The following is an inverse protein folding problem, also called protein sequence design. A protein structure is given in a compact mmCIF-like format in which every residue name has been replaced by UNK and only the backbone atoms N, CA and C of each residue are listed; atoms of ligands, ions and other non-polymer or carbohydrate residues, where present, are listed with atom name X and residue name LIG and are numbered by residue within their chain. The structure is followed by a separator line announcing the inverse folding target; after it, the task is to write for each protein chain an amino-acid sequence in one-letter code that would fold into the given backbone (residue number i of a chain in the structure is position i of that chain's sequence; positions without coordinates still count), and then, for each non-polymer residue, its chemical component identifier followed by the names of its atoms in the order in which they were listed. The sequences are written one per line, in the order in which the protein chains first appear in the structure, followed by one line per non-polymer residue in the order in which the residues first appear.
data_IF_313656927009
#
_entry.id   IF_313656927009
#
_cell.length_a   1.000
_cell.length_b   1.000
_cell.length_c   1.000
_cell.angle_alpha   90.00
_cell.angle_beta   90.00
_cell.angle_gamma   90.00
#
_symmetry.space_group_name_H-M   'P 1'
#
loop_
_entity.id
_entity.type
_entity.pdbx_description
1 polymer ?
#
# COMPACT_ATOMS: atom_id res chain seq x y z
N UNK A 1 -9.32 14.63 2.27
CA UNK A 1 -8.58 13.61 1.91
C UNK A 1 -8.87 12.64 3.25
N UNK A 2 -8.36 11.19 2.76
CA UNK A 2 -7.75 10.32 3.80
C UNK A 2 -6.58 9.61 3.60
N UNK A 3 -6.41 9.82 4.78
CA UNK A 3 -5.07 9.03 5.06
C UNK A 3 -4.93 7.85 5.61
N UNK A 4 -4.60 6.77 4.83
CA UNK A 4 -4.66 5.49 4.81
C UNK A 4 -2.82 4.56 4.79
N UNK A 5 -3.03 4.30 5.89
CA UNK A 5 -1.29 3.61 6.44
C UNK A 5 -1.39 2.32 5.34
N UNK A 6 -0.07 2.47 4.87
CA UNK A 6 0.28 0.81 4.39
C UNK A 6 0.95 0.31 4.96
N UNK A 7 0.73 -0.98 4.82
CA UNK A 7 1.65 -2.02 5.46
C UNK A 7 2.17 -2.70 4.58
N UNK A 8 3.49 -3.27 5.32
CA UNK A 8 3.72 -4.60 4.15
C UNK A 8 4.54 -5.65 5.31
N UNK A 9 3.55 -6.57 4.90
CA UNK A 9 3.37 -8.05 5.37
C UNK A 9 3.48 -8.08 6.87
N UNK A 10 2.04 -7.08 7.11
CA UNK A 10 1.72 -6.98 8.63
C UNK A 10 2.25 -5.56 9.00
N UNK A 11 3.32 -5.02 8.63
CA UNK A 11 3.98 -3.83 9.58
C UNK A 11 3.20 -2.41 8.98
N UNK A 12 3.24 -1.12 9.83
CA UNK A 12 2.98 -0.18 8.70
C UNK A 12 4.30 0.16 8.26
N UNK A 13 4.42 0.62 6.74
CA UNK A 13 6.29 1.15 6.30
C UNK A 13 5.62 2.57 5.71
N UNK A 14 4.55 3.18 5.77
CA UNK A 14 4.28 4.44 4.93
C UNK A 14 2.95 4.62 5.43
N UNK A 15 2.38 5.59 4.48
CA UNK A 15 1.05 6.47 4.51
C UNK A 15 1.10 6.98 3.82
N UNK A 16 -0.45 6.68 3.13
CA UNK A 16 -0.61 7.72 1.59
C UNK A 16 -2.39 8.61 1.93
N UNK A 17 -2.35 9.88 1.05
CA UNK A 17 -3.62 10.53 1.34
C UNK A 17 -4.13 10.51 0.16
N UNK A 18 -5.50 10.18 0.09
CA UNK A 18 -6.32 9.72 -1.02
C UNK A 18 -7.70 10.11 -1.33
N UNK A 19 -7.70 10.46 -2.63
CA UNK A 19 -9.22 11.20 -2.51
C UNK A 19 -10.57 10.24 -1.74
N UNK A 20 -11.31 10.30 -0.85
CA UNK A 20 -12.33 9.52 -0.24
C UNK A 20 -13.19 8.93 -1.69
N UNK A 21 -13.14 8.76 -2.12
CA UNK A 21 -14.18 8.46 -3.90
C UNK A 21 -13.01 7.43 -4.38
N UNK A 22 -11.87 7.39 -3.97
CA UNK A 22 -10.88 6.84 -4.87
C UNK A 22 -10.93 5.30 -4.82
N UNK A 23 -10.93 4.98 -6.17
CA UNK A 23 -11.24 3.34 -5.99
C UNK A 23 -9.96 2.57 -5.51
N UNK A 24 -9.83 1.29 -5.59
CA UNK A 24 -8.83 0.56 -5.50
C UNK A 24 -7.69 0.15 -6.26
N UNK A 25 -8.02 0.20 -7.27
CA UNK A 25 -6.85 0.41 -8.37
C UNK A 25 -5.60 1.77 -7.64
N UNK A 26 -6.87 2.68 -7.61
CA UNK A 26 -5.79 4.25 -7.51
C UNK A 26 -5.15 4.15 -6.20
N UNK A 27 -5.75 3.22 -5.21
CA UNK A 27 -5.19 3.75 -3.89
C UNK A 27 -3.81 2.58 -4.08
N UNK A 28 -4.04 1.66 -4.76
CA UNK A 28 -2.85 0.78 -4.85
C UNK A 28 -2.21 1.44 -5.20
N UNK A 29 -1.90 2.34 -6.26
CA UNK A 29 -1.06 2.76 -7.33
C UNK A 29 -0.80 3.59 -6.43
N UNK A 30 -1.65 4.24 -5.85
CA UNK A 30 -0.51 5.30 -5.04
C UNK A 30 0.45 5.21 -3.85
N UNK A 31 -0.36 3.92 -3.40
CA UNK A 31 0.75 3.22 -2.17
C UNK A 31 2.11 2.66 -2.62
N UNK A 32 1.82 1.72 -4.03
CA UNK A 32 3.24 1.85 -4.68
C UNK A 32 4.23 2.95 -4.95
N UNK A 33 4.06 4.33 -5.58
CA UNK A 33 4.43 5.16 -5.58
C UNK A 33 4.90 5.82 -4.19
N UNK A 34 4.65 5.58 -3.28
CA UNK A 34 5.10 6.31 -1.82
C UNK A 34 6.73 5.40 -1.66
N UNK A 35 7.17 6.91 -1.61
CA UNK A 35 8.97 6.17 -1.44
C UNK A 35 9.13 5.57 -0.57
N UNK A 36 8.84 5.32 0.73
CA UNK A 36 8.71 4.65 1.98
C UNK A 36 8.56 2.99 1.84
N UNK A 37 7.26 2.98 1.15
CA UNK A 37 6.80 1.87 1.00
C UNK A 37 7.37 1.04 -0.60
N UNK A 38 7.78 1.64 -1.54
CA UNK A 38 8.35 1.38 -2.52
C UNK A 38 9.79 0.92 -2.19
N UNK A 39 10.63 1.44 -1.52
CA UNK A 39 11.64 0.61 -0.75
C UNK A 39 11.46 -0.99 0.10
N UNK A 40 10.41 -0.81 0.26
CA UNK A 40 10.06 -2.21 0.64
C UNK A 40 9.45 -3.34 -0.34
N UNK A 41 9.32 -2.66 -1.42
CA UNK A 41 9.06 -3.25 -2.14
C UNK A 41 9.86 -3.52 -3.25
N UNK A 42 10.58 -2.82 -3.17
CA UNK A 42 11.85 -3.24 -4.01
C UNK A 42 12.70 -4.52 -4.26
N UNK A 43 13.05 -5.28 -5.55
CA UNK A 43 13.44 -6.46 -4.84
C UNK A 43 12.69 -7.63 -4.96
N UNK A 44 11.31 -7.22 -4.43
CA UNK A 44 10.25 -8.41 -3.78
C UNK A 44 8.92 -8.88 -4.92
N UNK A 45 8.70 -10.07 -4.56
CA UNK A 45 7.78 -10.38 -5.46
C UNK A 45 6.37 -10.07 -4.17
N UNK A 46 5.67 -9.60 -5.20
CA UNK A 46 4.24 -8.60 -4.83
C UNK A 46 3.20 -10.18 -4.43
N UNK A 47 3.09 -10.90 -3.71
CA UNK A 47 2.22 -11.75 -3.81
C UNK A 47 0.51 -11.37 -3.61
N UNK A 48 0.40 -10.28 -2.98
CA UNK A 48 -1.25 -10.11 -2.38
C UNK A 48 -1.17 -8.17 -2.35
N UNK A 49 -2.15 -7.70 -2.23
CA UNK A 49 -2.44 -6.77 -1.94
C UNK A 49 -4.04 -6.41 -0.84
N UNK A 50 -4.18 -6.13 -0.08
CA UNK A 50 -5.46 -5.96 0.58
C UNK A 50 -5.45 -4.81 0.68
N UNK A 51 -6.83 -4.23 0.22
CA UNK A 51 -7.17 -2.87 0.26
C UNK A 51 -8.60 -3.15 1.27
N UNK A 52 -8.48 -2.26 2.49
CA UNK A 52 -9.96 -2.44 3.36
C UNK A 52 -10.28 -0.74 3.02
N UNK A 53 -10.89 -0.63 2.62
CA UNK A 53 -11.24 0.65 2.17
C UNK A 53 -12.03 1.95 3.42
N UNK A 54 -10.99 3.03 3.77
CA UNK A 54 -10.76 4.12 4.13
C UNK A 54 -9.82 4.07 5.31
N UNK A 55 -9.75 2.45 5.69
CA UNK A 55 -8.77 1.79 6.55
C UNK A 55 -7.54 1.72 6.62
N UNK A 56 -6.89 0.46 5.34
CA UNK A 56 -5.65 -0.02 5.49
C UNK A 56 -5.12 -0.05 4.09
N UNK A 57 -4.28 -0.37 3.66
CA UNK A 57 -3.56 -1.00 2.38
C UNK A 57 -2.66 -1.86 2.92
N UNK A 58 -2.23 -3.21 2.81
CA UNK A 58 -1.61 -4.14 3.21
C UNK A 58 -0.64 -5.10 2.07
N UNK A 59 0.55 -5.09 1.91
CA UNK A 59 0.97 -5.37 0.74
C UNK A 59 1.51 -6.92 1.40
N UNK A 60 1.33 -8.20 0.74
CA UNK A 60 2.35 -9.39 1.20
C UNK A 60 3.17 -9.46 0.13
N UNK A 61 3.93 -9.71 0.44
CA UNK A 61 5.48 -10.11 -0.57
C UNK A 61 6.38 -11.13 0.03
N UNK A 62 7.23 -11.33 -0.67
CA UNK A 62 8.15 -12.59 -0.37
C UNK A 62 9.41 -12.52 -1.31
N UNK A 63 10.40 -13.24 -1.13
CA UNK A 63 11.34 -13.06 -1.89
C UNK A 63 10.73 -13.81 -2.82
N UNK A 64 12.07 -13.24 -4.22
CA UNK A 64 11.71 -14.06 -5.32
C UNK A 64 12.14 -15.21 -5.69
#
# INVERSE_FOLDING_TARGET
MLEIPVQVNGKVRGKIQVPAEAGEAEVLALARADDNVGKHLAGQTEKRAIYVRGRIVNFVIGAS
#
